data_IF_568457001271
#
_entry.id   IF_568457001271
#
_cell.length_a   1.000
_cell.length_b   1.000
_cell.length_c   1.000
_cell.angle_alpha   90.00
_cell.angle_beta   90.00
_cell.angle_gamma   90.00
#
_symmetry.space_group_name_H-M   'P 1'
#
loop_
_entity.id
_entity.type
_entity.pdbx_description
1 polymer ?
#
# COMPACT_ATOMS: atom_id res chain seq x y z
N UNK A 1 -4.72 6.49 33.51
CA UNK A 1 -5.60 6.22 32.21
C UNK A 1 -5.09 5.01 31.52
N UNK A 2 -5.33 3.51 32.00
CA UNK A 2 -5.04 2.50 31.14
C UNK A 2 -5.65 2.89 29.08
N UNK A 3 -4.66 2.90 28.64
CA UNK A 3 -4.75 2.99 27.24
C UNK A 3 -4.60 1.55 26.28
N UNK A 4 -4.89 1.59 25.28
CA UNK A 4 -4.53 0.51 23.99
C UNK A 4 -3.98 1.12 22.96
N UNK A 5 -3.23 0.21 22.10
CA UNK A 5 -2.54 0.44 21.40
C UNK A 5 -3.25 0.18 20.02
N UNK A 6 -3.11 0.49 18.63
CA UNK A 6 -4.35 0.63 17.85
C UNK A 6 -3.44 0.72 16.87
N UNK A 7 -2.82 -0.60 16.39
CA UNK A 7 -2.18 -0.62 14.82
C UNK A 7 -3.37 -1.11 13.63
N UNK A 8 -2.34 0.10 12.75
CA UNK A 8 -2.96 -0.22 11.28
C UNK A 8 -2.11 -0.14 10.40
N UNK A 9 -2.04 -1.76 9.44
CA UNK A 9 -1.26 -2.18 8.59
C UNK A 9 -2.01 -1.50 7.06
N UNK A 10 -1.13 -1.27 6.13
CA UNK A 10 -1.43 -0.48 4.80
C UNK A 10 0.05 -1.26 3.92
N UNK A 11 -0.22 -1.97 3.16
CA UNK A 11 1.02 -1.90 1.80
C UNK A 11 0.44 -0.72 0.77
N UNK A 12 2.10 -0.43 0.48
CA UNK A 12 2.25 0.49 -0.78
C UNK A 12 2.93 0.47 -1.76
N UNK A 13 2.75 0.19 -3.34
CA UNK A 13 3.44 -0.22 -4.21
C UNK A 13 5.17 0.07 -3.65
N UNK A 14 6.21 -0.26 -4.47
CA UNK A 14 7.40 0.16 -4.75
C UNK A 14 7.75 1.05 -5.39
N UNK A 15 6.99 1.95 -5.91
CA UNK A 15 6.91 2.57 -6.90
C UNK A 15 6.59 3.97 -6.26
N UNK A 16 5.80 3.71 -4.82
CA UNK A 16 5.09 4.98 -4.22
C UNK A 16 6.17 5.76 -3.25
N UNK A 17 5.94 6.96 -3.14
CA UNK A 17 6.54 7.71 -1.93
C UNK A 17 6.43 7.35 -0.80
N UNK A 18 7.41 6.70 -0.23
CA UNK A 18 6.92 6.28 1.01
C UNK A 18 7.37 7.09 2.40
N UNK A 19 8.23 8.40 2.44
CA UNK A 19 7.88 8.89 3.38
C UNK A 19 6.32 10.26 3.28
N UNK A 20 6.01 10.33 1.70
CA UNK A 20 4.57 10.83 1.94
C UNK A 20 3.26 10.17 2.17
N UNK A 21 3.70 8.39 2.35
CA UNK A 21 3.02 7.83 3.09
C UNK A 21 2.66 7.81 4.50
N UNK A 22 4.36 7.71 4.75
CA UNK A 22 4.22 7.79 6.51
C UNK A 22 3.67 8.74 6.94
N UNK A 23 3.80 9.83 6.58
CA UNK A 23 2.82 11.48 6.79
C UNK A 23 1.50 10.94 6.55
N UNK A 24 1.21 11.13 5.90
CA UNK A 24 -0.47 11.11 5.85
C UNK A 24 -0.84 9.89 6.79
N UNK A 25 -0.98 8.84 6.54
CA UNK A 25 -0.53 8.08 8.12
C UNK A 25 -1.00 8.32 9.30
N UNK A 26 0.23 8.89 9.59
CA UNK A 26 0.42 10.12 10.35
C UNK A 26 -0.71 11.00 10.71
N UNK A 27 -0.85 11.68 10.02
CA UNK A 27 -1.62 13.14 10.21
C UNK A 27 -3.01 12.64 10.09
N UNK A 28 -3.53 11.68 9.66
CA UNK A 28 -4.84 10.74 9.79
C UNK A 28 -4.95 10.47 11.01
N UNK A 29 -3.98 9.98 11.69
CA UNK A 29 -4.51 9.29 12.99
C UNK A 29 -4.20 10.51 13.90
N UNK A 30 -3.19 11.87 13.75
CA UNK A 30 -3.75 13.20 14.79
C UNK A 30 -4.64 13.30 14.67
N UNK A 31 -5.34 13.65 13.35
CA UNK A 31 -6.56 14.31 13.38
C UNK A 31 -7.89 13.23 13.86
N UNK A 32 -7.66 12.27 14.51
CA UNK A 32 -8.93 11.51 14.42
C UNK A 32 -9.09 11.48 16.28
N UNK A 33 -10.84 11.89 16.07
CA UNK A 33 -11.13 12.67 17.37
C UNK A 33 -10.85 11.42 18.44
N UNK A 34 -10.99 10.39 18.38
CA UNK A 34 -10.75 9.10 19.35
C UNK A 34 -9.10 9.04 19.58
N UNK A 35 -7.84 9.79 18.83
CA UNK A 35 -6.30 9.33 19.10
C UNK A 35 -6.43 10.09 20.16
N UNK A 36 -5.53 8.80 21.19
CA UNK A 36 -4.61 9.65 22.50
C UNK A 36 -2.95 9.81 22.21
N UNK A 37 -2.39 11.26 21.48
CA UNK A 37 -0.96 11.21 21.42
C UNK A 37 -0.61 11.10 22.78
N UNK A 38 0.51 10.59 22.48
CA UNK A 38 1.55 10.10 23.61
C UNK A 38 3.23 9.65 23.22
N UNK A 39 3.78 10.41 23.85
CA UNK A 39 5.29 10.30 23.36
C UNK A 39 5.16 10.44 21.79
N UNK A 40 6.32 9.55 21.35
CA UNK A 40 6.07 9.35 19.56
C UNK A 40 4.82 8.81 18.82
N UNK A 41 3.91 8.64 19.26
CA UNK A 41 2.75 8.09 18.98
C UNK A 41 1.53 9.52 18.74
N UNK A 42 0.88 9.23 17.34
CA UNK A 42 0.79 8.41 16.49
C UNK A 42 2.17 8.48 15.84
N UNK A 43 2.81 7.19 15.05
CA UNK A 43 3.68 7.20 14.32
C UNK A 43 3.65 5.87 12.93
N UNK A 44 4.17 6.24 11.64
CA UNK A 44 4.07 5.06 11.01
C UNK A 44 5.52 4.78 10.65
N UNK A 45 5.66 3.48 10.59
CA UNK A 45 6.79 2.87 10.13
C UNK A 45 6.69 1.73 9.33
N UNK A 46 7.96 1.26 8.27
CA UNK A 46 8.16 0.43 7.56
C UNK A 46 8.21 -0.63 8.01
N UNK A 47 7.20 -1.90 7.87
CA UNK A 47 7.95 -2.99 8.88
C UNK A 47 8.36 -3.89 7.64
N UNK A 48 8.28 -4.36 6.88
CA UNK A 48 8.69 -5.65 5.53
C UNK A 48 8.49 -4.83 4.31
N UNK A 49 9.41 -5.36 3.64
CA UNK A 49 9.47 -5.41 2.24
C UNK A 49 8.66 -6.58 1.49
N UNK A 50 7.76 -6.63 0.93
CA UNK A 50 7.11 -8.22 0.61
C UNK A 50 6.65 -8.32 -0.66
N UNK A 51 6.16 -9.37 -1.42
CA UNK A 51 6.66 -9.38 -2.73
C UNK A 51 5.88 -8.38 -3.85
N UNK A 52 4.97 -7.72 -3.30
CA UNK A 52 3.95 -6.97 -4.12
C UNK A 52 4.14 -5.33 -3.66
N UNK A 53 4.97 -5.38 -2.62
CA UNK A 53 4.75 -3.80 -2.04
C UNK A 53 5.27 -3.97 -0.37
N UNK A 54 5.62 -2.53 -0.47
CA UNK A 54 6.15 -2.31 0.72
C UNK A 54 5.11 -2.36 2.03
N UNK A 55 5.15 -3.07 3.15
CA UNK A 55 3.87 -3.08 4.13
C UNK A 55 4.53 -2.27 5.29
N UNK A 56 3.58 -0.98 5.59
CA UNK A 56 3.97 0.46 6.21
C UNK A 56 2.88 -0.41 7.88
N UNK A 57 2.97 0.21 9.13
CA UNK A 57 2.42 0.30 10.29
C UNK A 57 2.40 1.53 10.84
N UNK A 58 0.90 1.97 10.87
CA UNK A 58 0.68 3.11 11.82
C UNK A 58 0.70 2.66 13.07
N UNK A 59 1.08 3.34 13.96
CA UNK A 59 0.90 2.77 15.61
C UNK A 59 0.45 4.01 16.46
N UNK A 60 -1.09 3.87 16.75
CA UNK A 60 -1.92 5.13 17.47
C UNK A 60 -2.43 4.92 19.08
N UNK A 61 -2.62 5.18 19.95
CA UNK A 61 -3.39 4.85 21.22
C UNK A 61 -4.70 5.50 20.68
N UNK A 62 -5.99 4.47 21.72
CA UNK A 62 -6.99 5.10 22.09
C UNK A 62 -7.38 4.57 23.65
N UNK A 63 -8.55 5.25 23.78
CA UNK A 63 -8.73 5.12 25.01
C UNK A 63 -9.22 3.61 25.80
N UNK A 64 -9.76 2.41 25.07
CA UNK A 64 -10.12 1.48 25.69
C UNK A 64 -10.21 0.63 23.69
N UNK A 65 -10.38 -1.04 24.04
CA UNK A 65 -10.48 -1.74 22.94
C UNK A 65 -11.75 -1.43 21.58
N UNK A 66 -12.69 -0.92 22.26
CA UNK A 66 -13.93 -0.53 21.45
C UNK A 66 -13.91 0.47 20.83
N UNK A 67 -13.23 1.29 20.96
CA UNK A 67 -12.87 3.52 20.93
C UNK A 67 -11.38 2.59 19.87
N UNK A 68 -10.64 1.85 19.84
CA UNK A 68 -9.74 1.35 19.40
C UNK A 68 -9.74 0.90 17.99
N UNK A 69 -10.95 -0.12 18.06
CA UNK A 69 -11.84 -0.67 17.12
C UNK A 69 -12.13 0.24 15.90
N UNK A 70 -13.03 1.14 16.25
CA UNK A 70 -13.62 2.60 15.40
C UNK A 70 -12.39 2.76 14.91
N UNK A 71 -11.82 3.65 15.47
CA UNK A 71 -10.70 4.59 15.41
C UNK A 71 -10.08 3.55 14.06
N UNK A 72 -9.44 2.56 14.34
CA UNK A 72 -8.54 1.29 12.92
C UNK A 72 -9.93 1.81 12.07
N UNK A 73 -10.99 1.45 11.80
CA UNK A 73 -11.75 1.39 10.47
C UNK A 73 -12.02 2.81 10.16
N UNK A 74 -12.09 3.64 10.74
CA UNK A 74 -12.19 5.06 10.09
C UNK A 74 -11.21 5.91 9.57
N UNK A 75 -9.63 5.08 10.24
CA UNK A 75 -8.17 5.19 9.74
C UNK A 75 -8.04 4.68 8.93
N UNK A 76 -8.19 3.16 8.03
CA UNK A 76 -8.18 2.65 6.86
C UNK A 76 -8.94 2.83 6.35
N UNK A 77 -10.04 3.59 5.62
CA UNK A 77 -10.90 4.41 5.04
C UNK A 77 -10.18 6.02 5.08
N UNK A 78 -9.88 6.85 5.99
CA UNK A 78 -9.49 7.63 5.56
C UNK A 78 -7.96 7.90 4.96
N UNK A 79 -7.02 6.71 5.28
CA UNK A 79 -5.79 6.63 4.36
C UNK A 79 -5.89 6.15 3.18
N UNK A 80 -7.25 5.03 3.18
CA UNK A 80 -7.05 5.04 1.16
C UNK A 80 -7.95 6.51 0.95
N UNK A 81 -8.68 6.75 0.92
CA UNK A 81 -8.85 7.89 0.43
C UNK A 81 -7.75 9.45 0.35
N UNK A 82 -6.83 9.80 1.18
CA UNK A 82 -5.77 10.69 0.98
C UNK A 82 -5.03 9.85 0.35
N UNK A 83 -4.56 8.19 0.15
CA UNK A 83 -4.02 7.97 -0.80
C UNK A 83 -4.59 8.00 -2.41
N UNK A 84 -5.40 7.83 -2.43
CA UNK A 84 -6.26 8.09 -3.97
C UNK A 84 -5.79 9.39 -4.22
N UNK A 85 -6.61 10.44 -3.51
CA UNK A 85 -6.05 12.08 -3.67
C UNK A 85 -4.54 12.41 -3.58
N UNK A 86 -2.99 11.67 -3.18
CA UNK A 86 -2.08 12.09 -2.98
C UNK A 86 -1.00 10.96 -4.07
N UNK A 87 -1.75 10.23 -5.01
CA UNK A 87 -1.37 9.42 -6.13
C UNK A 87 -0.56 8.15 -5.32
N UNK A 88 -0.72 7.86 -4.19
CA UNK A 88 0.29 6.59 -3.28
C UNK A 88 -0.80 5.02 -3.62
N UNK A 89 -0.23 4.24 -4.59
CA UNK A 89 -1.16 3.32 -5.26
C UNK A 89 -0.88 1.98 -4.11
N UNK A 90 -1.76 1.39 -3.83
CA UNK A 90 -2.03 0.15 -3.06
C UNK A 90 -2.09 -1.16 -3.84
N UNK A 91 -0.88 -1.62 -4.17
CA UNK A 91 -0.46 -2.43 -4.57
C UNK A 91 -1.63 -3.95 -4.91
N UNK A 92 -1.56 -4.47 -6.13
CA UNK A 92 -2.30 -5.92 -6.46
C UNK A 92 -1.68 -6.91 -6.33
N UNK A 93 -1.47 -8.11 -6.33
CA UNK A 93 -0.37 -9.10 -6.47
C UNK A 93 0.08 -8.98 -8.00
N UNK A 94 1.24 -8.72 -8.15
CA UNK A 94 1.86 -8.38 -9.62
C UNK A 94 2.72 -9.91 -9.52
N UNK A 95 3.13 -10.08 -10.86
CA UNK A 95 3.39 -11.49 -11.36
C UNK A 95 3.86 -11.08 -12.47
N UNK A 96 5.17 -10.94 -12.63
CA UNK A 96 6.00 -11.06 -13.81
C UNK A 96 6.41 -12.22 -14.16
N UNK A 97 6.15 -12.88 -16.11
CA UNK A 97 5.93 -13.98 -16.63
C UNK A 97 7.02 -13.49 -17.61
N UNK A 98 8.29 -14.45 -17.18
CA UNK A 98 9.30 -14.58 -18.35
C UNK A 98 9.05 -15.86 -19.09
N UNK A 99 9.56 -15.24 -20.17
CA UNK A 99 9.18 -16.24 -21.16
C UNK A 99 10.33 -16.82 -21.95
N UNK A 100 9.84 -18.60 -21.82
CA UNK A 100 11.13 -18.52 -22.10
C UNK A 100 11.71 -18.95 -23.81
N UNK A 101 13.45 -19.14 -23.73
CA UNK A 101 13.78 -18.80 -25.04
C UNK A 101 12.82 -19.45 -26.60
N UNK A 102 12.71 -20.50 -26.28
CA UNK A 102 11.89 -21.09 -27.40
C UNK A 102 10.62 -20.62 -28.22
N UNK A 103 9.64 -20.14 -26.63
CA UNK A 103 8.62 -19.73 -26.94
C UNK A 103 8.42 -18.59 -27.86
N UNK A 104 9.69 -17.22 -27.00
CA UNK A 104 9.97 -16.22 -27.99
C UNK A 104 10.35 -16.06 -29.17
N UNK A 105 11.18 -17.08 -29.56
CA UNK A 105 11.83 -17.42 -30.78
C UNK A 105 10.72 -18.08 -31.90
N UNK A 106 9.74 -18.71 -31.38
CA UNK A 106 8.38 -18.93 -31.98
C UNK A 106 7.44 -17.85 -32.63
N UNK A 107 7.40 -16.95 -30.97
CA UNK A 107 6.21 -15.68 -31.29
C UNK A 107 7.17 -14.58 -32.35
N UNK A 108 8.46 -14.75 -32.40
CA UNK A 108 8.86 -13.94 -33.20
C UNK A 108 8.55 -14.65 -34.72
N UNK A 109 8.71 -15.12 -35.08
CA UNK A 109 8.45 -16.04 -36.42
C UNK A 109 7.46 -16.27 -36.45
N UNK A 110 5.58 -16.15 -35.82
CA UNK A 110 4.77 -15.98 -36.13
C UNK A 110 4.36 -14.51 -36.43
N UNK A 111 5.27 -13.45 -35.45
CA UNK A 111 4.86 -11.71 -35.99
C UNK A 111 5.25 -11.78 -37.34
N UNK A 112 6.64 -11.83 -37.65
CA UNK A 112 7.21 -12.04 -39.33
C UNK A 112 6.09 -12.94 -40.64
N UNK A 113 5.34 -13.84 -40.09
CA UNK A 113 4.80 -14.51 -41.19
C UNK A 113 3.50 -13.70 -41.11
N UNK A 114 3.03 -13.04 -40.14
CA UNK A 114 1.77 -12.07 -39.85
C UNK A 114 1.97 -10.48 -40.79
N UNK A 115 2.91 -9.79 -40.88
CA UNK A 115 3.78 -9.04 -41.58
C UNK A 115 3.87 -9.24 -42.97
N UNK A 116 3.67 -10.65 -43.35
CA UNK A 116 3.72 -10.59 -45.07
C UNK A 116 2.78 -11.02 -45.49
N UNK A 117 1.51 -10.43 -45.41
CA UNK A 117 0.30 -11.01 -45.53
C UNK A 117 -0.10 -10.27 -47.08
N UNK A 118 0.85 -9.03 -47.30
CA UNK A 118 0.26 -7.77 -48.43
C UNK A 118 1.39 -8.08 -49.71
N UNK A 119 1.78 -9.01 -50.13
CA UNK A 119 2.44 -9.14 -51.41
C UNK A 119 2.04 -10.32 -52.36
N UNK A 120 0.75 -10.30 -52.79
CA UNK A 120 0.48 -11.10 -53.88
C UNK A 120 -1.09 -10.83 -53.80
#
# INVERSE_FOLDING_TARGET
MTSVLAPVFVQVSYESDIAKAMQIMTEAARNHPDCMPAGDLPNAVVMELQDSGILLRLLSRAKDQSTAFSMIRDLLLNIKIEFDKEGIEIPYPRRQIVLGRELSDRLSRLEEAWRSPSMN
#
